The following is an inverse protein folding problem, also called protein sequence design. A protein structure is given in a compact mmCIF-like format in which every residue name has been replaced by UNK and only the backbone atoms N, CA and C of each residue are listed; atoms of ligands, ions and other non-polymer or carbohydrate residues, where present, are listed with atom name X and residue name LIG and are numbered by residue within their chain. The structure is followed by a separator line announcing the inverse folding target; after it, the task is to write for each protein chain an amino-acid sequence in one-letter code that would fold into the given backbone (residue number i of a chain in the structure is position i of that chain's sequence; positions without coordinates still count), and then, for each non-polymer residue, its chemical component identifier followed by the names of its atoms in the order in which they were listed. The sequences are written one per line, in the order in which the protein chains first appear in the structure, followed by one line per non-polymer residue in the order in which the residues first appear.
data_IF_070925247397
#
_entry.id   IF_070925247397
#
_cell.length_a   1.000
_cell.length_b   1.000
_cell.length_c   1.000
_cell.angle_alpha   90.00
_cell.angle_beta   90.00
_cell.angle_gamma   90.00
#
_symmetry.space_group_name_H-M   'P 1'
#
loop_
_entity.id
_entity.type
_entity.pdbx_description
1 polymer ?
#
# COMPACT_ATOMS: atom_id res chain seq x y z
N UNK A 1 3.87 -5.84 0.05
CA UNK A 1 5.46 -5.06 0.48
C UNK A 1 6.10 -5.63 -0.21
N UNK A 2 6.56 -5.13 -1.74
CA UNK A 2 8.01 -5.43 -1.70
C UNK A 2 9.12 -4.82 -1.91
N UNK A 3 10.08 -4.88 -1.76
CA UNK A 3 11.30 -4.61 -1.39
C UNK A 3 12.63 -5.31 -2.14
N UNK A 4 13.31 -4.11 -2.76
CA UNK A 4 14.98 -5.52 -3.09
C UNK A 4 15.57 -5.82 -1.93
N UNK A 5 16.38 -7.15 -2.46
CA UNK A 5 17.04 -7.46 -1.11
C UNK A 5 18.25 -6.41 -0.98
N UNK A 6 18.38 -6.43 0.15
CA UNK A 6 19.60 -5.66 0.26
C UNK A 6 19.49 -5.11 2.28
N UNK A 7 20.43 -4.68 2.83
CA UNK A 7 21.33 -4.78 4.15
C UNK A 7 20.13 -3.57 4.66
N UNK A 8 19.07 -2.57 4.17
CA UNK A 8 18.42 -1.77 4.78
C UNK A 8 16.45 -2.20 4.51
N UNK A 9 16.55 -3.78 3.69
CA UNK A 9 15.03 -3.88 3.57
C UNK A 9 14.03 -4.02 4.59
N UNK A 10 13.78 -4.46 5.75
CA UNK A 10 13.32 -4.09 6.71
C UNK A 10 12.75 -2.67 7.16
N UNK A 11 13.83 -1.77 7.10
CA UNK A 11 13.37 -0.36 7.66
C UNK A 11 12.86 0.24 6.26
N UNK A 12 12.72 0.03 4.95
CA UNK A 12 12.45 0.50 3.97
C UNK A 12 10.56 0.02 3.75
N UNK A 13 10.45 -1.43 4.12
CA UNK A 13 9.59 -1.96 4.33
C UNK A 13 8.66 -1.21 5.91
N UNK A 14 9.61 -0.98 6.86
CA UNK A 14 8.48 -0.21 7.79
C UNK A 14 8.45 1.79 7.12
N UNK A 15 9.15 2.05 6.59
CA UNK A 15 9.26 3.18 5.70
C UNK A 15 8.28 3.05 4.76
N UNK A 16 7.74 2.30 4.02
CA UNK A 16 7.07 2.32 3.13
C UNK A 16 5.17 1.69 3.52
N UNK A 17 4.98 1.22 4.75
CA UNK A 17 4.29 1.14 5.83
C UNK A 17 3.29 2.18 6.41
N UNK A 18 4.74 3.03 6.74
CA UNK A 18 4.80 4.68 7.22
C UNK A 18 3.65 5.51 6.37
N UNK A 19 4.47 5.39 5.29
CA UNK A 19 3.81 6.06 3.65
C UNK A 19 1.90 6.06 3.58
N UNK A 20 2.16 4.34 3.37
CA UNK A 20 0.46 4.19 2.95
C UNK A 20 -0.24 4.34 4.04
N UNK A 21 -0.18 4.28 5.71
CA UNK A 21 -0.47 4.69 6.98
C UNK A 21 -0.79 6.08 7.12
N UNK A 22 -0.05 7.27 6.86
CA UNK A 22 -0.44 8.62 6.31
C UNK A 22 -1.31 8.71 5.43
N UNK A 23 -0.88 8.36 3.86
CA UNK A 23 -1.71 8.47 2.98
C UNK A 23 -3.45 8.24 3.23
N UNK A 24 -3.54 7.12 3.79
CA UNK A 24 -4.97 6.08 4.61
C UNK A 24 -5.18 7.51 4.90
N UNK A 25 -4.52 7.90 6.74
CA UNK A 25 -5.00 8.59 7.02
C UNK A 25 -5.78 10.20 6.57
N UNK A 26 -4.42 10.33 6.05
CA UNK A 26 -4.78 12.44 5.46
C UNK A 26 -6.03 11.95 3.93
N UNK A 27 -6.45 10.80 3.69
CA UNK A 27 -7.14 10.66 2.63
C UNK A 27 -8.52 10.07 3.23
N UNK A 28 -8.77 9.90 4.78
CA UNK A 28 -9.75 9.22 4.96
C UNK A 28 -10.13 8.08 4.95
N UNK A 29 -9.39 7.45 4.19
CA UNK A 29 -9.08 5.51 4.15
C UNK A 29 -9.46 4.99 5.60
N UNK A 30 -10.42 4.32 5.83
CA UNK A 30 -10.81 3.82 7.07
C UNK A 30 -9.75 2.72 7.24
N UNK A 31 -9.43 1.30 6.48
CA UNK A 31 -9.08 0.08 6.75
C UNK A 31 -7.84 -0.14 5.80
N UNK A 32 -7.26 -0.85 5.78
CA UNK A 32 -6.41 -1.65 4.72
C UNK A 32 -6.40 -2.48 5.21
N UNK A 33 -6.40 -3.30 4.02
CA UNK A 33 -6.85 -4.96 3.39
C UNK A 33 -5.24 -5.73 3.65
N UNK A 34 -5.10 -6.54 4.05
CA UNK A 34 -3.64 -7.77 3.55
C UNK A 34 -3.77 -8.57 3.36
N UNK A 35 -3.29 -9.66 2.55
CA UNK A 35 -3.64 -11.24 2.59
C UNK A 35 -1.97 -11.72 2.37
N UNK A 36 -1.49 -12.12 3.64
CA UNK A 36 -0.07 -12.83 3.41
C UNK A 36 -0.29 -14.29 3.96
N UNK A 37 1.05 -15.05 3.18
CA UNK A 37 1.24 -16.20 3.90
C UNK A 37 2.09 -16.53 4.86
N UNK A 38 2.40 -17.52 6.04
CA UNK A 38 3.49 -17.88 6.93
C UNK A 38 4.46 -17.60 6.06
N UNK A 39 5.66 -17.39 6.65
CA UNK A 39 6.15 -16.20 7.99
C UNK A 39 5.66 -14.78 7.16
N UNK A 40 5.20 -14.03 6.42
CA UNK A 40 5.46 -12.93 5.98
C UNK A 40 4.02 -12.14 6.68
N UNK A 41 3.12 -13.14 7.11
CA UNK A 41 1.65 -12.69 7.77
C UNK A 41 2.36 -11.88 9.43
N UNK A 42 3.54 -12.55 10.07
CA UNK A 42 4.02 -12.18 11.01
C UNK A 42 4.64 -10.63 11.32
N UNK A 43 4.96 -10.17 9.87
CA UNK A 43 5.34 -8.91 9.86
C UNK A 43 4.10 -8.06 10.40
N UNK A 44 3.18 -8.17 9.39
CA UNK A 44 1.98 -7.64 9.28
C UNK A 44 1.06 -7.51 10.41
N UNK A 45 1.38 -8.70 11.16
CA UNK A 45 0.56 -8.75 13.20
C UNK A 45 1.73 -8.09 13.68
N UNK A 46 3.07 -7.65 13.39
CA UNK A 46 3.66 -7.12 14.56
C UNK A 46 3.61 -5.07 13.77
N UNK A 47 2.74 -5.08 12.90
CA UNK A 47 2.42 -4.11 12.71
C UNK A 47 0.93 -3.46 13.15
N UNK A 48 0.19 -4.16 13.51
CA UNK A 48 -1.05 -4.14 14.32
C UNK A 48 -2.57 -4.54 13.36
N UNK A 49 -1.99 -5.60 12.47
CA UNK A 49 -3.37 -6.35 11.69
C UNK A 49 -3.81 -7.36 12.72
N UNK A 50 -5.03 -7.23 12.67
CA UNK A 50 -6.10 -8.85 12.84
C UNK A 50 -6.62 -9.22 11.49
N UNK A 51 -6.77 -10.46 12.10
CA UNK A 51 -7.58 -11.62 11.44
C UNK A 51 -9.26 -10.86 10.90
N UNK A 52 -9.57 -10.74 9.68
CA UNK A 52 -11.15 -10.62 9.42
C UNK A 52 -11.69 -12.24 9.46
N UNK A 53 -10.99 -13.42 9.38
CA UNK A 53 -11.34 -14.51 9.91
C UNK A 53 -11.24 -15.07 11.28
N UNK A 54 -11.94 -16.17 11.63
CA UNK A 54 -11.83 -16.47 13.46
C UNK A 54 -10.40 -17.13 13.41
N UNK A 55 -9.29 -16.35 14.60
CA UNK A 55 -8.56 -17.08 15.19
C UNK A 55 -7.16 -17.96 14.28
N UNK A 56 -7.29 -17.26 12.52
CA UNK A 56 -6.00 -17.39 12.48
C UNK A 56 -6.38 -18.33 11.13
N UNK A 57 -7.66 -18.75 10.99
CA UNK A 57 -8.05 -19.21 9.95
C UNK A 57 -7.50 -19.17 7.99
N UNK A 58 -6.98 -20.05 7.46
CA UNK A 58 -6.17 -19.81 6.41
C UNK A 58 -6.81 -20.30 5.29
N UNK A 59 -7.32 -18.75 4.52
CA UNK A 59 -8.04 -19.45 2.81
C UNK A 59 -6.66 -20.11 2.18
N UNK A 60 -7.31 -21.30 1.59
CA UNK A 60 -6.40 -21.99 0.26
C UNK A 60 -6.58 -21.10 -1.08
N UNK A 61 -5.51 -20.42 -1.67
CA UNK A 61 -5.26 -19.82 -3.40
C UNK A 61 -5.61 -21.11 -3.94
N UNK A 62 -6.80 -21.23 -4.85
CA UNK A 62 -6.41 -22.07 -5.96
C UNK A 62 -5.15 -22.24 -6.91
N UNK A 63 -4.48 -23.42 -7.53
CA UNK A 63 -3.06 -24.24 -7.14
C UNK A 63 -2.74 -22.82 -8.70
N UNK A 64 -3.65 -22.85 -9.54
CA UNK A 64 -2.69 -21.32 -10.56
C UNK A 64 -1.75 -20.20 -10.21
N UNK A 65 -1.87 -20.24 -8.96
CA UNK A 65 -1.32 -19.31 -8.11
C UNK A 65 -0.35 -19.44 -7.68
N UNK A 66 0.11 -21.08 -7.10
CA UNK A 66 0.78 -21.71 -6.24
C UNK A 66 0.26 -21.77 -5.34
N UNK A 67 -0.47 -23.19 -4.88
CA UNK A 67 -1.00 -23.61 -3.92
C UNK A 67 -0.53 -22.98 -2.51
N UNK A 68 -1.21 -22.04 -1.88
CA UNK A 68 -0.34 -21.24 -0.27
C UNK A 68 -1.67 -21.10 0.39
N UNK A 69 -1.78 -21.39 1.46
CA UNK A 69 -2.24 -20.94 2.75
C UNK A 69 -1.96 -19.77 3.05
N UNK A 70 -3.16 -18.42 2.81
CA UNK A 70 -3.00 -16.74 2.82
C UNK A 70 -4.13 -16.78 3.96
N UNK A 71 -3.48 -15.65 4.91
CA UNK A 71 -3.93 -15.28 5.94
C UNK A 71 -4.69 -13.49 5.39
N UNK A 72 -6.00 -13.53 5.83
CA UNK A 72 -6.98 -12.78 5.71
C UNK A 72 -6.86 -11.58 6.28
N UNK A 73 -6.21 -10.53 6.60
CA UNK A 73 -5.96 -9.28 7.47
C UNK A 73 -6.42 -7.78 7.78
N UNK A 74 -6.72 -7.52 8.22
CA UNK A 74 -7.63 -5.99 8.07
C UNK A 74 -6.27 -4.71 9.38
N UNK A 75 -6.39 -3.73 9.08
CA UNK A 75 -6.00 -2.25 9.99
C UNK A 75 -6.82 -1.72 10.26
N UNK A 76 -7.38 -1.22 11.25
CA UNK A 76 -8.02 0.34 11.41
C UNK A 76 -6.91 1.03 11.67
N UNK A 77 -7.18 2.21 10.15
CA UNK A 77 -5.96 3.54 10.32
C UNK A 77 -7.11 4.40 11.43
N UNK A 78 -7.94 4.67 11.50
CA UNK A 78 -8.55 5.41 12.49
C UNK A 78 -7.76 5.25 14.03
N UNK A 79 -7.66 3.89 14.68
CA UNK A 79 -8.08 3.46 15.78
C UNK A 79 -6.41 2.92 15.97
N UNK A 80 -5.48 2.96 15.44
CA UNK A 80 -4.44 2.34 15.32
C UNK A 80 -3.81 3.26 16.12
N UNK A 81 -3.66 4.52 16.31
CA UNK A 81 -2.54 5.91 16.76
C UNK A 81 -3.35 5.43 18.08
N UNK A 82 -4.28 5.17 18.23
CA UNK A 82 -4.70 4.66 19.84
C UNK A 82 -4.29 3.84 20.42
N UNK A 83 -4.41 2.44 19.50
CA UNK A 83 -4.22 1.40 19.74
C UNK A 83 -2.74 1.09 20.40
N UNK A 84 -1.92 1.72 19.56
CA UNK A 84 -0.31 2.09 19.42
C UNK A 84 0.01 2.68 20.66
N UNK A 85 -0.25 3.82 21.11
CA UNK A 85 -0.41 4.44 22.23
C UNK A 85 -0.50 3.71 23.52
N UNK A 86 -1.69 3.63 23.55
CA UNK A 86 -2.41 2.46 24.81
C UNK A 86 -1.48 1.40 25.19
N UNK A 87 -1.19 0.56 24.14
CA UNK A 87 -0.17 -0.36 24.37
C UNK A 87 1.23 -0.30 24.56
N UNK A 88 1.43 0.95 24.46
CA UNK A 88 3.30 1.23 24.36
C UNK A 88 4.24 0.87 22.81
N UNK A 89 3.28 0.53 22.03
CA UNK A 89 3.74 -0.16 20.88
C UNK A 89 5.54 -0.09 20.42
N UNK A 90 6.38 -0.15 20.42
CA UNK A 90 7.84 -0.25 19.58
C UNK A 90 8.08 0.85 18.37
N UNK A 91 6.98 0.58 18.10
CA UNK A 91 6.84 1.20 16.29
C UNK A 91 6.13 2.68 16.74
N UNK A 92 5.42 3.00 17.80
CA UNK A 92 4.27 4.19 17.93
C UNK A 92 5.13 5.25 17.53
N UNK A 93 6.22 5.53 18.22
CA UNK A 93 7.44 6.51 18.13
C UNK A 93 7.66 7.04 16.24
N UNK A 94 7.95 5.99 15.81
CA UNK A 94 8.69 6.15 14.36
C UNK A 94 7.23 6.12 13.30
N UNK A 95 6.19 5.50 13.80
CA UNK A 95 4.90 5.58 13.00
C UNK A 95 4.14 6.93 13.15
N UNK A 96 3.85 6.97 14.09
CA UNK A 96 3.13 8.50 14.41
C UNK A 96 4.32 9.70 14.84
N UNK A 97 5.12 10.01 16.11
CA UNK A 97 5.63 10.20 16.81
C UNK A 97 6.37 11.47 15.69
N UNK A 98 7.69 10.57 14.81
CA UNK A 98 8.33 11.03 14.28
C UNK A 98 7.86 11.57 12.84
N UNK A 99 8.22 12.87 12.32
CA UNK A 99 8.28 13.19 11.05
C UNK A 99 9.31 12.96 10.35
N UNK A 100 8.94 12.71 9.03
CA UNK A 100 10.98 12.00 7.65
C UNK A 100 10.42 12.79 6.34
N UNK A 101 11.26 13.68 6.01
CA UNK A 101 11.16 14.80 5.25
C UNK A 101 11.01 14.05 3.95
N UNK A 102 11.25 12.56 3.68
CA UNK A 102 11.23 11.88 2.75
C UNK A 102 9.62 11.07 1.99
N UNK A 103 9.06 11.36 3.46
CA UNK A 103 7.48 10.42 3.35
C UNK A 103 6.23 11.64 3.53
N UNK A 104 6.64 12.21 2.06
CA UNK A 104 5.50 13.24 1.74
C UNK A 104 3.93 13.02 1.04
N UNK A 105 3.21 13.11 1.65
CA UNK A 105 2.02 12.44 1.17
C UNK A 105 1.34 13.01 -0.56
N UNK A 106 1.15 14.32 0.20
CA UNK A 106 0.37 15.26 -1.12
C UNK A 106 1.26 16.11 -1.98
N UNK A 107 2.52 16.19 -2.06
CA UNK A 107 3.19 16.38 -2.94
C UNK A 107 3.56 15.36 -3.91
N UNK A 108 3.54 14.32 -3.62
CA UNK A 108 3.17 12.92 -4.20
C UNK A 108 1.95 12.30 -4.74
N UNK A 109 0.91 13.07 -4.43
CA UNK A 109 -0.57 12.31 -5.45
C UNK A 109 -0.82 13.58 -6.49
N UNK A 110 0.21 14.68 -6.66
CA UNK A 110 -0.26 15.40 -7.80
C UNK A 110 0.18 14.91 -9.55
N UNK A 111 1.07 13.60 -9.26
CA UNK A 111 1.55 13.25 -10.14
C UNK A 111 0.86 11.72 -10.70
N UNK A 112 1.28 11.69 -11.66
CA UNK A 112 0.52 10.19 -12.75
C UNK A 112 -0.50 9.28 -11.99
N UNK A 113 -0.56 8.87 -10.80
CA UNK A 113 -1.03 8.32 -10.43
C UNK A 113 -2.33 7.84 -9.51
N UNK A 114 -2.81 9.69 -9.32
CA UNK A 114 -3.41 10.14 -8.80
C UNK A 114 -4.99 10.40 -10.65
N UNK A 115 -4.38 9.99 -11.72
CA UNK A 115 -4.86 9.92 -12.69
C UNK A 115 -5.65 8.07 -13.05
N UNK A 116 -7.02 8.25 -12.78
CA UNK A 116 -7.50 6.67 -12.23
C UNK A 116 -6.76 6.04 -14.42
N UNK A 117 -6.43 5.20 -14.24
CA UNK A 117 -5.77 4.44 -15.72
C UNK A 117 -6.78 4.69 -16.82
N UNK A 118 -8.28 4.37 -16.20
CA UNK A 118 -9.50 4.52 -17.29
C UNK A 118 -9.62 5.89 -18.08
N UNK A 119 -9.16 7.03 -17.38
CA UNK A 119 -9.17 8.30 -17.89
C UNK A 119 -7.52 8.42 -18.78
N UNK A 120 -6.69 7.53 -18.70
CA UNK A 120 -5.51 7.23 -19.43
C UNK A 120 -5.66 6.66 -20.80
N UNK A 121 -6.60 5.45 -20.79
CA UNK A 121 -6.90 4.99 -22.05
C UNK A 121 -7.75 5.52 -23.08
N UNK A 122 -8.39 6.71 -22.31
CA UNK A 122 -9.23 7.68 -23.14
C UNK A 122 -8.28 8.46 -23.89
N UNK A 123 -7.73 9.15 -23.24
CA UNK A 123 -6.73 10.18 -23.52
C UNK A 123 -5.56 9.59 -24.48
N UNK A 124 -4.88 8.09 -24.72
CA UNK A 124 -4.44 7.41 -25.81
C UNK A 124 -5.08 7.45 -27.21
N UNK A 125 -6.56 7.20 -27.29
CA UNK A 125 -7.49 7.58 -28.21
C UNK A 125 -7.74 8.70 -28.96
N UNK A 126 -7.92 9.93 -27.99
CA UNK A 126 -7.97 10.98 -29.00
C UNK A 126 -6.93 11.68 -29.32
N UNK A 127 -5.53 11.12 -28.88
CA UNK A 127 -4.10 11.44 -29.17
C UNK A 127 -3.71 10.70 -31.01
N UNK A 128 -4.37 9.66 -31.55
CA UNK A 128 -4.41 9.03 -32.28
C UNK A 128 -5.21 9.48 -33.50
N UNK A 129 -5.98 10.36 -33.30
CA UNK A 129 -6.66 11.23 -34.58
C UNK A 129 -6.02 12.50 -35.29
N UNK A 130 -4.74 12.51 -34.93
CA UNK A 130 -4.19 13.87 -35.79
C UNK A 130 -3.39 13.67 -37.28
N UNK A 131 -4.33 13.65 -38.05
CA UNK A 131 -4.06 13.74 -39.41
C UNK A 131 -3.01 12.55 -40.18
N UNK A 132 -3.57 11.76 -41.30
CA UNK A 132 -2.63 11.39 -42.53
C UNK A 132 -2.57 12.48 -43.24
N UNK A 133 -2.40 13.88 -43.21
CA UNK A 133 -2.68 14.84 -44.41
C UNK A 133 -1.29 15.74 -44.31
N UNK A 134 -0.10 15.13 -43.70
CA UNK A 134 1.29 16.03 -43.21
C UNK A 134 2.23 14.91 -44.22
N UNK A 135 1.73 14.14 -45.39
CA UNK A 135 3.11 14.17 -46.59
C UNK A 135 3.41 15.46 -47.35
N UNK A 136 4.23 15.65 -47.54
CA UNK A 136 4.99 16.57 -48.69
C UNK A 136 4.64 18.00 -48.24
N UNK A 137 5.79 18.85 -47.34
CA UNK A 137 6.23 19.58 -47.90
C UNK A 137 7.85 20.21 -46.99
N UNK A 138 8.82 19.90 -48.43
CA UNK A 138 9.86 20.86 -48.33
C UNK A 138 10.92 19.55 -48.19
#
# INVERSE_FOLDING_TARGET
MAVASGANGTFVKLAMFKALYRYCFATQISWILAVARDPVDRDLIRLGFRDILENGEKLRRPEDFGEVDVRPMHFSVLDAEHEWRLGGHPLYDFMVRKTHPDIEIFSSVSSAWATPRRARRGRRQADGTLDATQIMAV
#
